data_IF_906021247432
#
_entry.id   IF_906021247432
#
_cell.length_a   1.000
_cell.length_b   1.000
_cell.length_c   1.000
_cell.angle_alpha   90.00
_cell.angle_beta   90.00
_cell.angle_gamma   90.00
#
_symmetry.space_group_name_H-M   'P 1'
#
loop_
_entity.id
_entity.type
_entity.pdbx_description
1 polymer ?
#
# COMPACT_ATOMS: atom_id res chain seq x y z
N UNK A 1 21.57 -3.10 -17.46
CA UNK A 1 20.72 -4.01 -16.83
C UNK A 1 20.92 -4.39 -15.49
N UNK A 2 20.06 -3.78 -14.64
CA UNK A 2 20.54 -3.54 -13.71
C UNK A 2 19.23 -4.57 -12.67
N UNK A 3 20.35 -5.18 -11.93
CA UNK A 3 19.65 -6.14 -10.96
C UNK A 3 18.75 -5.68 -10.13
N UNK A 4 17.72 -6.02 -10.22
CA UNK A 4 16.55 -5.54 -9.35
C UNK A 4 17.30 -5.78 -7.80
N UNK A 5 18.03 -4.75 -6.79
CA UNK A 5 17.97 -4.89 -5.44
C UNK A 5 17.49 -5.49 -4.45
N UNK A 6 16.48 -5.58 -5.14
CA UNK A 6 14.90 -5.90 -3.66
C UNK A 6 15.02 -7.40 -3.94
N UNK A 7 15.64 -8.11 -5.22
CA UNK A 7 15.49 -9.31 -5.52
C UNK A 7 16.27 -10.22 -4.70
N UNK A 8 17.51 -9.14 -3.81
CA UNK A 8 18.81 -10.14 -3.79
C UNK A 8 18.73 -9.83 -2.10
N UNK A 9 17.93 -9.46 -1.85
CA UNK A 9 17.69 -8.92 0.10
C UNK A 9 16.05 -9.49 0.45
N UNK A 10 15.43 -10.13 -0.52
CA UNK A 10 14.51 -10.88 -0.04
C UNK A 10 14.22 -12.19 0.91
N UNK A 11 13.33 -11.31 1.77
CA UNK A 11 13.18 -12.15 3.14
C UNK A 11 11.49 -13.02 2.61
N UNK A 12 11.41 -13.89 2.53
CA UNK A 12 10.47 -14.97 2.73
C UNK A 12 9.41 -15.09 3.95
N UNK A 13 8.67 -13.69 3.67
CA UNK A 13 7.77 -13.59 5.02
C UNK A 13 6.39 -13.98 4.39
N UNK A 14 5.56 -14.51 4.51
CA UNK A 14 4.16 -14.59 3.73
C UNK A 14 3.13 -14.97 5.21
N UNK A 15 1.96 -14.89 4.90
CA UNK A 15 0.82 -14.91 5.67
C UNK A 15 0.10 -16.57 5.06
N UNK A 16 -1.13 -16.85 5.88
CA UNK A 16 -2.38 -17.53 5.26
C UNK A 16 -3.11 -17.20 4.47
N UNK A 17 -2.96 -15.88 4.26
CA UNK A 17 -3.98 -15.51 2.86
C UNK A 17 -3.13 -15.22 1.25
N UNK A 18 -2.20 -15.32 1.71
CA UNK A 18 -1.24 -15.35 0.27
C UNK A 18 -1.25 -16.30 -0.82
N UNK A 19 -2.01 -15.52 -1.97
CA UNK A 19 -2.59 -15.95 -2.81
C UNK A 19 -4.39 -16.15 -3.19
N UNK A 20 -5.19 -15.53 -2.01
CA UNK A 20 -6.15 -14.93 -1.90
C UNK A 20 -6.08 -14.20 -2.64
N UNK A 21 -7.48 -13.97 -3.56
CA UNK A 21 -7.82 -13.18 -4.31
C UNK A 21 -9.67 -12.82 -3.65
N UNK A 22 -9.30 -11.56 -2.94
CA UNK A 22 -10.97 -11.28 -3.05
C UNK A 22 -11.86 -10.22 -3.83
N UNK A 23 -13.09 -10.70 -3.93
CA UNK A 23 -13.80 -10.04 -4.67
C UNK A 23 -14.18 -8.77 -3.79
N UNK A 24 -14.58 -7.28 -3.66
CA UNK A 24 -14.67 -6.27 -2.70
C UNK A 24 -16.43 -5.79 -3.18
N UNK A 25 -16.07 -5.63 -5.11
CA UNK A 25 -17.78 -5.24 -5.36
C UNK A 25 -17.24 -5.68 -6.96
N UNK A 26 -18.20 -5.19 -8.00
CA UNK A 26 -18.50 -5.42 -8.44
C UNK A 26 -16.95 -5.11 -9.88
N UNK A 27 -16.41 -3.99 -9.50
CA UNK A 27 -14.76 -3.32 -10.06
C UNK A 27 -13.40 -3.46 -9.03
N UNK A 28 -13.69 -3.86 -7.96
CA UNK A 28 -12.50 -3.91 -7.01
C UNK A 28 -11.96 -5.62 -6.48
N UNK A 29 -10.93 -5.90 -6.67
CA UNK A 29 -10.45 -6.90 -5.97
C UNK A 29 -9.04 -6.66 -5.37
N UNK A 30 -8.78 -7.34 -4.49
CA UNK A 30 -8.28 -7.35 -3.98
C UNK A 30 -6.96 -8.74 -3.78
N UNK A 31 -5.60 -8.82 -3.59
CA UNK A 31 -4.68 -10.23 -3.74
C UNK A 31 -3.81 -9.72 -2.52
N UNK A 32 -3.95 -10.87 -2.09
CA UNK A 32 -3.03 -10.56 -0.87
C UNK A 32 -1.80 -11.54 -1.13
N UNK A 33 -0.64 -10.61 -1.38
CA UNK A 33 0.58 -11.53 -1.89
C UNK A 33 1.50 -11.30 -0.98
N UNK A 34 2.29 -12.43 -0.25
CA UNK A 34 2.50 -12.60 0.75
C UNK A 34 1.76 -11.38 2.60
N UNK A 35 2.28 -10.88 2.33
CA UNK A 35 1.90 -10.33 4.06
C UNK A 35 1.55 -8.59 3.08
N UNK A 36 1.52 -8.51 1.87
CA UNK A 36 0.95 -7.04 1.50
C UNK A 36 -0.24 -7.10 0.35
N UNK A 37 -1.18 -6.47 0.15
CA UNK A 37 -2.17 -6.16 -0.63
C UNK A 37 -1.94 -5.57 -2.05
N UNK A 38 -2.37 -6.21 -3.48
CA UNK A 38 -2.14 -5.06 -4.47
C UNK A 38 -3.60 -5.74 -4.87
N UNK A 39 -4.37 -4.52 -5.66
CA UNK A 39 -5.71 -3.88 -6.05
C UNK A 39 -5.72 -3.56 -7.00
N UNK A 40 -6.80 -4.53 -8.05
CA UNK A 40 -7.18 -4.00 -9.25
C UNK A 40 -8.42 -3.31 -9.54
N UNK A 41 -8.31 -2.35 -10.23
CA UNK A 41 -9.95 -1.61 -10.19
C UNK A 41 -10.07 -1.34 -11.48
N UNK A 42 -11.54 -2.28 -12.10
CA UNK A 42 -12.04 -2.14 -12.86
C UNK A 42 -13.14 -3.26 -13.04
N UNK A 43 -13.91 -3.08 -14.23
CA UNK A 43 -15.26 -3.87 -14.56
C UNK A 43 -14.37 -5.12 -15.40
N UNK A 44 -14.65 -6.07 -15.17
CA UNK A 44 -14.20 -6.91 -16.08
C UNK A 44 -14.72 -7.07 -17.33
N UNK A 45 -15.89 -6.28 -17.76
CA UNK A 45 -16.61 -6.24 -18.87
C UNK A 45 -15.85 -4.44 -19.40
N UNK A 46 -15.32 -3.97 -18.67
CA UNK A 46 -14.35 -2.93 -19.23
C UNK A 46 -13.09 -3.04 -20.14
N UNK A 47 -12.70 -2.27 -21.13
CA UNK A 47 -11.69 -2.58 -21.52
C UNK A 47 -10.31 -2.00 -20.73
N UNK A 48 -10.93 -1.12 -19.66
CA UNK A 48 -10.31 -0.31 -18.50
C UNK A 48 -9.57 -0.80 -17.33
N UNK A 49 -8.70 -1.19 -16.57
CA UNK A 49 -8.72 -1.15 -15.58
C UNK A 49 -7.10 -0.40 -14.88
N UNK A 50 -7.06 -0.38 -13.74
CA UNK A 50 -5.58 0.03 -12.80
C UNK A 50 -5.16 -1.04 -12.08
N UNK A 51 -3.95 -1.10 -11.51
CA UNK A 51 -3.18 -1.47 -10.90
C UNK A 51 -2.97 -0.56 -9.82
N UNK A 52 -3.46 -1.16 -8.70
CA UNK A 52 -2.92 -0.09 -7.46
C UNK A 52 -1.23 -0.96 -6.54
N UNK A 53 -0.50 -0.26 -6.32
CA UNK A 53 0.70 -1.12 -5.92
C UNK A 53 1.12 -2.39 -6.67
N UNK A 54 2.93 -2.87 -6.45
CA UNK A 54 2.74 -3.99 -6.99
C UNK A 54 2.96 -5.01 -6.42
N UNK A 55 3.15 -5.41 -5.00
CA UNK A 55 3.50 -6.59 -4.56
C UNK A 55 4.69 -6.42 -3.74
N UNK A 56 5.08 -7.64 -3.15
CA UNK A 56 6.61 -8.09 -2.90
C UNK A 56 7.70 -8.23 -4.28
N UNK A 57 8.82 -8.03 -4.04
CA UNK A 57 9.62 -8.65 -4.62
C UNK A 57 9.27 -10.62 -5.10
N UNK A 58 9.32 -10.97 -6.37
CA UNK A 58 9.05 -12.01 -6.84
C UNK A 58 7.60 -12.62 -6.88
N UNK A 59 6.29 -11.34 -6.91
CA UNK A 59 5.04 -11.68 -6.79
C UNK A 59 4.80 -11.10 -8.68
N UNK A 60 5.26 -11.11 -9.39
CA UNK A 60 5.20 -10.68 -10.92
C UNK A 60 4.02 -11.86 -11.34
N UNK A 61 4.36 -12.92 -11.16
CA UNK A 61 3.67 -13.74 -12.02
C UNK A 61 2.72 -14.55 -11.40
N UNK A 62 1.99 -14.27 -10.21
CA UNK A 62 1.02 -14.10 -9.80
C UNK A 62 0.10 -13.12 -9.86
N UNK A 63 0.73 -12.42 -9.67
CA UNK A 63 -0.10 -10.82 -10.19
C UNK A 63 -0.42 -10.40 -11.44
N UNK A 64 0.26 -10.67 -12.57
CA UNK A 64 -0.03 -11.27 -14.27
C UNK A 64 -1.19 -12.08 -14.05
N UNK A 65 -1.07 -13.52 -13.67
CA UNK A 65 -1.65 -14.58 -13.74
C UNK A 65 -3.36 -14.12 -13.08
N UNK A 66 -3.32 -13.25 -12.14
CA UNK A 66 -4.31 -12.71 -11.50
C UNK A 66 -5.57 -11.65 -12.18
N UNK A 67 -4.29 -11.12 -13.02
CA UNK A 67 -5.02 -9.59 -14.08
C UNK A 67 -5.66 -10.59 -15.10
N UNK A 68 -4.94 -11.27 -15.82
CA UNK A 68 -5.59 -12.27 -16.56
C UNK A 68 -6.61 -13.18 -16.78
N UNK A 69 -6.70 -13.75 -15.37
CA UNK A 69 -8.17 -14.25 -15.17
C UNK A 69 -9.13 -13.36 -14.51
N UNK A 70 -9.10 -12.11 -14.04
CA UNK A 70 -10.11 -11.04 -14.28
C UNK A 70 -10.47 -10.26 -15.19
N UNK A 71 -9.58 -10.07 -16.18
CA UNK A 71 -9.93 -9.11 -17.23
C UNK A 71 -9.44 -9.48 -18.43
N UNK A 72 -9.23 -10.75 -18.53
CA UNK A 72 -8.22 -12.18 -19.89
C UNK A 72 -6.89 -11.55 -20.43
N UNK A 73 -6.55 -12.31 -21.27
CA UNK A 73 -5.10 -12.15 -21.67
C UNK A 73 -4.95 -11.15 -22.27
N UNK A 74 -3.57 -10.46 -22.18
CA UNK A 74 -3.18 -9.18 -23.42
C UNK A 74 -4.27 -8.12 -22.90
N UNK A 75 -4.62 -8.01 -21.74
CA UNK A 75 -4.84 -7.02 -21.20
C UNK A 75 -4.64 -6.26 -20.54
N UNK A 76 -3.63 -5.31 -20.81
CA UNK A 76 -3.04 -4.49 -19.53
C UNK A 76 -3.11 -3.54 -18.84
N UNK A 77 -3.38 -3.05 -17.91
CA UNK A 77 -3.45 -1.82 -17.13
C UNK A 77 -3.30 -0.38 -17.77
N UNK A 78 -4.16 0.13 -17.35
CA UNK A 78 -3.96 1.48 -17.83
C UNK A 78 -3.01 2.63 -17.35
N UNK A 79 -2.75 1.77 -15.87
CA UNK A 79 -1.74 2.50 -15.12
C UNK A 79 -1.60 1.90 -14.71
N UNK A 80 -0.09 1.81 -13.38
CA UNK A 80 -0.13 1.40 -12.20
C UNK A 80 -0.11 2.70 -11.31
N UNK A 81 -0.64 2.91 -10.31
CA UNK A 81 -0.95 3.43 -9.12
C UNK A 81 0.22 3.50 -8.11
N UNK A 82 1.20 3.85 -7.71
CA UNK A 82 1.96 3.51 -6.16
C UNK A 82 1.11 4.64 -5.17
N UNK A 83 0.39 3.56 -4.09
CA UNK A 83 0.20 4.33 -2.89
C UNK A 83 1.93 5.12 -2.63
N UNK A 84 2.59 4.42 -2.12
CA UNK A 84 4.30 4.82 -2.25
C UNK A 84 5.36 4.07 -2.15
N UNK A 85 6.64 4.25 -1.74
CA UNK A 85 7.18 3.29 -2.37
C UNK A 85 8.16 2.29 -2.03
N UNK A 86 7.68 1.82 -0.92
CA UNK A 86 8.58 0.75 0.17
C UNK A 86 8.67 -0.86 -0.69
N UNK A 87 9.73 -1.60 -0.68
CA UNK A 87 10.32 -2.35 -0.94
C UNK A 87 8.87 -3.49 -1.52
N UNK A 88 8.00 -3.61 -0.31
CA UNK A 88 6.65 -4.65 -0.05
C UNK A 88 5.53 -4.15 -1.00
N UNK A 89 6.08 -2.78 -1.77
CA UNK A 89 4.45 -1.99 -2.62
C UNK A 89 5.26 -1.87 -4.17
N UNK A 90 6.66 -1.91 -4.07
CA UNK A 90 7.44 -1.96 -5.88
C UNK A 90 8.27 -3.38 -5.71
N UNK A 91 7.97 -4.33 -5.47
CA UNK A 91 8.69 -5.22 -5.07
C UNK A 91 8.81 -5.83 -6.62
N UNK A 92 7.45 -5.85 -7.13
CA UNK A 92 7.94 -6.52 -8.74
C UNK A 92 7.54 -5.52 -9.71
N UNK A 93 7.33 -4.35 -9.24
CA UNK A 93 6.91 -3.11 -10.34
C UNK A 93 8.13 -3.13 -11.88
N UNK A 94 9.19 -3.45 -11.41
CA UNK A 94 10.08 -3.26 -12.64
C UNK A 94 9.73 -4.14 -13.91
N UNK A 95 9.16 -5.94 -13.39
CA UNK A 95 8.93 -6.86 -14.04
C UNK A 95 7.12 -6.55 -14.66
N UNK A 96 6.50 -6.41 -13.53
CA UNK A 96 4.74 -5.74 -14.24
C UNK A 96 4.92 -4.44 -15.31
N UNK A 97 5.86 -3.37 -15.34
CA UNK A 97 5.78 -2.58 -15.99
C UNK A 97 6.55 -3.21 -17.29
N UNK A 98 7.60 -3.75 -17.49
CA UNK A 98 8.34 -4.48 -18.36
C UNK A 98 7.57 -5.49 -19.07
N UNK A 99 6.90 -6.08 -18.30
CA UNK A 99 5.53 -7.05 -18.91
C UNK A 99 4.01 -6.47 -19.55
N UNK A 100 3.90 -5.50 -19.26
CA UNK A 100 2.71 -4.35 -19.82
C UNK A 100 2.72 -2.90 -20.68
N UNK A 101 4.04 -2.74 -20.08
CA UNK A 101 4.20 -1.23 -21.00
C UNK A 101 3.24 -0.67 -20.36
N UNK A 102 3.06 -0.56 -19.22
CA UNK A 102 2.20 0.38 -18.84
C UNK A 102 2.63 1.67 -17.81
N UNK A 103 1.70 2.64 -18.26
CA UNK A 103 2.51 3.99 -17.31
C UNK A 103 2.31 3.67 -16.01
N UNK A 104 3.51 4.13 -14.85
CA UNK A 104 3.27 4.63 -13.35
C UNK A 104 3.12 6.03 -12.97
N UNK A 105 2.61 5.80 -12.06
CA UNK A 105 2.17 7.20 -11.33
C UNK A 105 2.23 6.76 -9.89
N UNK A 106 3.05 8.17 -9.34
CA UNK A 106 3.10 8.12 -7.94
C UNK A 106 2.86 9.80 -7.33
N UNK A 107 3.11 9.94 -5.78
CA UNK A 107 3.09 11.80 -5.57
C UNK A 107 4.24 11.62 -5.63
N UNK A 108 4.42 13.45 -6.13
CA UNK A 108 5.66 13.99 -6.45
C UNK A 108 6.64 14.01 -5.11
N UNK A 109 6.08 13.57 -4.56
CA UNK A 109 7.24 13.39 -3.21
C UNK A 109 7.74 12.26 -2.88
N UNK A 110 7.17 10.96 -3.70
CA UNK A 110 7.98 10.05 -4.02
C UNK A 110 9.07 9.84 -5.09
N UNK A 111 8.51 10.68 -5.52
CA UNK A 111 9.98 10.61 -7.22
C UNK A 111 11.19 10.75 -6.37
N UNK A 112 11.64 11.20 -5.49
CA UNK A 112 13.43 11.31 -5.15
C UNK A 112 13.71 9.83 -4.78
N UNK A 113 12.65 9.15 -4.27
CA UNK A 113 12.83 7.53 -3.54
C UNK A 113 12.85 6.21 -4.81
N UNK A 114 11.74 6.85 -5.97
CA UNK A 114 11.96 6.14 -6.89
C UNK A 114 12.69 6.60 -8.19
N UNK A 115 13.11 7.09 -8.01
CA UNK A 115 14.23 7.44 -8.95
C UNK A 115 15.38 7.41 -8.70
N UNK A 116 16.24 6.56 -7.83
CA UNK A 116 16.99 6.19 -7.18
C UNK A 116 17.78 7.56 -6.77
N UNK A 117 17.31 8.96 -6.24
CA UNK A 117 18.05 10.11 -5.56
C UNK A 117 18.29 9.75 -4.20
N UNK A 118 17.08 9.60 -3.86
CA UNK A 118 16.97 9.09 -1.99
C UNK A 118 17.13 7.99 -1.92
N UNK A 119 17.08 7.08 -0.32
CA UNK A 119 16.92 6.12 0.02
C UNK A 119 15.41 6.52 1.04
N UNK A 120 14.88 5.70 1.04
CA UNK A 120 14.13 6.12 2.54
C UNK A 120 14.38 6.13 3.88
N UNK A 121 14.00 6.90 4.62
CA UNK A 121 14.35 6.76 6.33
C UNK A 121 14.80 5.21 6.76
N UNK A 122 15.64 5.17 7.41
CA UNK A 122 16.31 3.53 7.89
C UNK A 122 14.96 3.13 8.61
N UNK A 123 14.63 1.78 8.71
CA UNK A 123 13.05 1.26 9.65
C UNK A 123 14.07 1.59 11.03
N UNK A 124 13.38 1.56 11.70
CA UNK A 124 13.48 1.89 13.45
C UNK A 124 12.97 0.53 14.19
N UNK A 125 14.08 0.06 14.77
CA UNK A 125 13.98 -1.03 15.36
C UNK A 125 14.40 -1.16 16.71
N UNK A 126 13.91 0.16 17.54
CA UNK A 126 13.66 0.76 18.22
C UNK A 126 12.63 0.82 18.69
N UNK A 127 11.27 0.99 18.68
CA UNK A 127 9.84 1.12 18.28
C UNK A 127 9.20 -0.37 19.21
N UNK A 128 8.85 0.32 20.34
CA UNK A 128 8.12 -0.90 20.88
C UNK A 128 6.90 -1.62 19.68
N UNK A 129 6.95 -3.44 20.20
CA UNK A 129 6.36 -3.84 18.90
C UNK A 129 6.66 -5.43 18.95
N UNK A 130 6.53 -6.19 18.37
CA UNK A 130 6.90 -7.59 18.39
C UNK A 130 7.96 -8.16 17.91
N UNK A 131 8.14 -9.23 17.47
CA UNK A 131 9.53 -9.65 16.51
C UNK A 131 9.76 -8.84 15.27
N UNK A 132 8.95 -9.00 14.72
CA UNK A 132 9.10 -8.12 13.39
C UNK A 132 9.21 -6.49 13.27
N UNK A 133 9.37 -5.89 14.42
CA UNK A 133 9.80 -4.52 14.46
C UNK A 133 11.17 -4.71 14.81
N UNK A 134 11.33 -5.42 15.95
CA UNK A 134 13.28 -5.60 16.20
C UNK A 134 14.05 -6.27 15.16
N UNK A 135 13.61 -7.08 14.16
CA UNK A 135 13.67 -7.60 13.13
C UNK A 135 13.97 -6.50 11.80
N UNK A 136 13.45 -5.02 11.84
CA UNK A 136 12.94 -4.41 10.85
C UNK A 136 13.96 -3.79 10.29
N UNK A 137 15.26 -3.43 10.85
CA UNK A 137 17.10 -3.51 10.45
C UNK A 137 17.33 -3.97 9.13
N UNK A 138 16.66 -5.04 9.04
CA UNK A 138 16.85 -6.03 7.56
C UNK A 138 16.12 -5.36 6.37
N UNK A 139 15.18 -5.11 6.50
CA UNK A 139 14.07 -4.61 5.47
C UNK A 139 14.67 -3.33 4.52
N UNK A 140 14.79 -3.48 3.49
CA UNK A 140 14.84 -2.71 2.35
C UNK A 140 14.61 -1.14 2.71
N UNK A 141 15.34 -0.06 2.53
CA UNK A 141 14.92 1.07 2.21
C UNK A 141 16.02 1.78 1.63
N UNK A 142 16.33 0.91 0.68
CA UNK A 142 16.85 1.57 -0.66
C UNK A 142 16.23 1.62 -1.93
N UNK A 143 16.23 3.30 -2.46
CA UNK A 143 15.06 3.76 -3.33
C UNK A 143 15.11 2.58 -4.74
N UNK A 144 14.08 2.57 -5.51
CA UNK A 144 14.29 2.18 -6.49
C UNK A 144 14.95 2.85 -8.00
N UNK A 145 14.90 2.39 -9.06
CA UNK A 145 15.03 3.53 -9.55
C UNK A 145 14.60 3.18 -11.31
N UNK A 146 13.18 4.01 -11.16
CA UNK A 146 12.24 3.89 -12.30
C UNK A 146 13.01 4.77 -13.53
N UNK A 147 13.78 5.99 -13.26
CA UNK A 147 14.48 6.44 -14.22
C UNK A 147 13.12 7.98 -14.72
N UNK A 148 12.76 8.07 -16.22
CA UNK A 148 11.98 8.27 -16.06
C UNK A 148 10.33 8.04 -16.96
N UNK A 149 10.42 6.74 -16.08
CA UNK A 149 8.98 5.91 -16.37
C UNK A 149 7.95 5.86 -15.74
N UNK A 150 8.19 6.40 -14.40
CA UNK A 150 6.95 7.40 -13.31
C UNK A 150 7.04 8.79 -13.33
N UNK A 151 5.49 8.94 -13.51
CA UNK A 151 5.07 10.54 -13.63
C UNK A 151 4.32 10.94 -12.23
N UNK A 152 4.30 12.21 -11.83
CA UNK A 152 3.69 12.63 -10.86
C UNK A 152 2.17 12.31 -11.54
N UNK A 153 1.25 12.04 -9.96
CA UNK A 153 -0.21 12.35 -10.11
C UNK A 153 -0.57 13.46 -10.45
N UNK A 154 -1.60 13.07 -11.02
CA UNK A 154 -2.06 15.38 -12.00
C UNK A 154 -2.52 15.84 -10.65
N UNK A 155 -2.25 16.87 -10.17
CA UNK A 155 -2.60 18.17 -9.59
C UNK A 155 -4.08 18.66 -9.10
N UNK A 156 -5.11 17.93 -9.87
CA UNK A 156 -6.63 17.68 -9.40
C UNK A 156 -6.66 16.74 -8.97
N UNK A 157 -5.95 16.02 -8.44
CA UNK A 157 -6.50 14.84 -7.38
C UNK A 157 -7.11 13.56 -8.37
N UNK A 158 -7.50 13.59 -9.61
CA UNK A 158 -7.78 12.91 -10.49
C UNK A 158 -6.50 11.37 -10.86
N UNK A 159 -7.35 10.06 -10.71
CA UNK A 159 -5.97 9.01 -10.65
C UNK A 159 -6.90 8.86 -12.24
N UNK A 160 -4.84 8.75 -13.07
CA UNK A 160 -4.91 8.21 -14.16
C UNK A 160 -5.70 6.70 -14.43
N UNK A 161 -6.38 6.53 -15.41
CA UNK A 161 -7.36 5.04 -16.11
C UNK A 161 -8.59 5.28 -15.36
N UNK A 162 -8.92 6.31 -13.96
CA UNK A 162 -10.03 5.86 -13.15
C UNK A 162 -10.36 7.29 -13.06
N UNK A 163 -11.72 7.24 -13.55
CA UNK A 163 -12.69 8.73 -13.97
C UNK A 163 -13.39 9.22 -12.27
N UNK A 164 -14.11 8.32 -11.75
CA UNK A 164 -14.69 8.48 -10.76
C UNK A 164 -14.22 8.51 -9.03
N UNK A 165 -12.40 8.15 -9.39
CA UNK A 165 -11.97 7.97 -8.24
C UNK A 165 -11.12 9.38 -7.79
N UNK A 166 -10.71 9.50 -7.13
CA UNK A 166 -9.61 10.45 -6.08
C UNK A 166 -7.68 9.64 -5.45
N UNK A 167 -7.06 10.66 -5.88
CA UNK A 167 -6.33 10.61 -4.96
C UNK A 167 -5.96 11.37 -3.61
N UNK A 168 -5.51 10.90 -2.67
CA UNK A 168 -5.68 12.02 -1.09
C UNK A 168 -4.70 12.25 -0.60
N UNK A 169 -3.83 12.92 -0.49
CA UNK A 169 -2.43 13.00 -0.17
C UNK A 169 -2.50 12.66 1.94
N UNK A 170 -2.25 11.49 1.78
CA UNK A 170 -2.11 10.88 3.53
C UNK A 170 -0.68 10.83 3.57
N UNK A 171 0.55 11.38 4.08
CA UNK A 171 1.60 11.63 4.46
C UNK A 171 1.28 10.86 6.17
N UNK A 172 2.62 10.62 6.43
CA UNK A 172 3.10 10.25 7.68
C UNK A 172 4.19 8.77 7.83
N UNK A 173 3.31 7.94 7.18
CA UNK A 173 4.43 6.52 6.98
C UNK A 173 5.28 6.67 6.13
N UNK A 174 4.93 7.64 4.85
CA UNK A 174 5.78 8.70 3.74
C UNK A 174 5.72 9.47 3.62
N UNK A 175 6.67 10.47 2.82
CA UNK A 175 5.93 11.42 2.82
C UNK A 175 5.21 11.87 1.50
N UNK A 176 5.16 11.19 0.19
CA UNK A 176 4.32 11.23 -0.28
C UNK A 176 3.06 10.10 -0.75
N UNK A 177 3.14 9.12 0.66
CA UNK A 177 1.75 8.30 0.79
C UNK A 177 0.61 9.11 0.47
N UNK A 178 0.06 8.47 -0.69
CA UNK A 178 -1.73 8.51 -1.03
C UNK A 178 -2.43 7.05 -0.42
N UNK A 179 -3.90 7.72 -0.44
CA UNK A 179 -5.29 6.85 -0.35
C UNK A 179 -5.57 7.24 -1.94
N UNK A 180 -6.43 6.51 -2.09
CA UNK A 180 -7.40 6.64 -3.30
C UNK A 180 -8.77 6.38 -2.78
N UNK A 181 -9.88 6.99 -3.02
CA UNK A 181 -10.74 7.44 -2.60
C UNK A 181 -12.17 8.04 -3.55
N UNK A 182 -13.45 6.68 -3.78
CA UNK A 182 -14.23 6.75 -4.68
C UNK A 182 -15.56 7.21 -4.02
N UNK A 183 -15.95 8.42 -4.13
CA UNK A 183 -16.85 9.04 -3.86
C UNK A 183 -18.60 8.25 -3.69
N UNK A 184 -18.62 7.99 -4.94
CA UNK A 184 -19.98 7.28 -5.28
C UNK A 184 -20.16 6.35 -4.38
N UNK A 185 -19.59 5.17 -3.70
CA UNK A 185 -20.13 4.25 -2.69
C UNK A 185 -18.85 4.61 -2.07
N UNK A 186 -17.99 5.56 -1.46
CA UNK A 186 -17.01 6.33 -0.33
C UNK A 186 -16.14 4.31 -0.24
N UNK A 187 -15.64 3.71 -0.99
CA UNK A 187 -14.75 2.34 -1.54
C UNK A 187 -13.04 3.72 -0.94
N UNK A 188 -12.27 3.32 -0.04
CA UNK A 188 -11.39 3.49 -0.31
C UNK A 188 -10.26 2.49 0.11
N UNK A 189 -9.01 2.70 -1.00
CA UNK A 189 -7.69 2.02 -0.77
C UNK A 189 -6.91 2.97 -0.35
N UNK A 190 -6.71 2.26 0.79
CA UNK A 190 -5.96 3.01 1.84
C UNK A 190 -4.29 3.58 2.17
N UNK A 191 -3.85 2.02 1.58
CA UNK A 191 -2.54 2.21 1.48
C UNK A 191 -2.01 1.65 3.01
N UNK A 192 -0.87 1.90 3.46
CA UNK A 192 -0.34 2.13 4.70
C UNK A 192 -0.70 3.59 5.69
N UNK A 193 -1.85 4.26 5.70
CA UNK A 193 -1.72 5.50 5.96
C UNK A 193 -2.58 4.62 7.20
N UNK A 194 -2.83 3.81 7.51
CA UNK A 194 -3.70 2.53 8.62
C UNK A 194 -3.77 1.26 7.86
N UNK A 195 -4.02 -0.15 8.74
CA UNK A 195 -3.78 -1.19 8.89
C UNK A 195 -5.01 -1.73 9.03
N UNK A 196 -5.07 -3.35 8.77
CA UNK A 196 -6.77 -4.49 9.20
C UNK A 196 -5.73 -5.50 9.39
N UNK A 197 -4.30 -5.21 10.01
CA UNK A 197 -3.16 -6.45 10.34
C UNK A 197 -2.36 -5.68 11.46
N UNK A 198 -1.99 -5.82 12.88
CA UNK A 198 -0.78 -4.85 13.25
C UNK A 198 0.27 -5.32 12.72
N UNK A 199 1.17 -5.36 12.27
CA UNK A 199 2.15 -5.12 11.45
C UNK A 199 3.51 -5.48 12.00
N UNK A 200 3.52 -5.19 13.65
CA UNK A 200 4.32 -4.86 14.87
C UNK A 200 4.74 -6.30 15.14
N UNK A 201 3.65 -7.10 14.85
CA UNK A 201 3.29 -8.58 15.67
C UNK A 201 3.19 -9.79 14.27
N UNK A 202 4.54 -10.47 14.50
CA UNK A 202 4.84 -11.55 13.80
C UNK A 202 3.40 -12.66 13.71
N UNK A 203 3.19 -12.67 14.74
CA UNK A 203 1.72 -13.48 15.31
C UNK A 203 0.62 -13.07 13.99
N UNK A 204 0.19 -11.61 14.10
CA UNK A 204 -0.87 -11.20 13.37
C UNK A 204 -0.60 -11.06 12.33
N UNK A 205 0.61 -10.89 11.64
CA UNK A 205 0.65 -10.96 10.53
C UNK A 205 0.78 -12.46 9.63
N UNK A 206 1.32 -13.18 10.55
CA UNK A 206 0.88 -14.28 9.48
C UNK A 206 -0.34 -15.01 9.94
N UNK A 207 -1.02 -15.04 10.72
CA UNK A 207 -2.49 -15.40 10.67
C UNK A 207 -3.62 -14.51 10.35
N UNK A 208 -2.85 -13.37 9.71
CA UNK A 208 -4.10 -11.83 9.09
C UNK A 208 -5.22 -11.93 10.38
N UNK A 209 -5.09 -11.68 11.38
CA UNK A 209 -5.66 -11.14 12.99
C UNK A 209 -6.28 -9.75 12.55
N UNK A 210 -7.44 -10.12 12.29
CA UNK A 210 -8.29 -7.97 12.02
C UNK A 210 -8.15 -7.60 13.26
N UNK A 211 -7.04 -6.47 13.16
CA UNK A 211 -7.25 -5.28 13.74
C UNK A 211 -6.89 -3.86 13.33
N UNK A 212 -8.20 -2.89 12.81
CA UNK A 212 -7.60 -1.85 12.72
C UNK A 212 -6.67 -1.19 13.71
N UNK A 213 -5.13 -0.62 12.66
CA UNK A 213 -4.18 -0.37 13.56
C UNK A 213 -3.85 0.45 12.87
N UNK A 214 -2.68 1.89 13.40
CA UNK A 214 -2.14 2.81 12.79
C UNK A 214 -1.21 2.49 11.54
N UNK A 215 -0.47 2.98 11.10
CA UNK A 215 0.45 2.90 10.00
C UNK A 215 1.87 1.87 10.55
N UNK A 216 2.49 0.61 9.93
CA UNK A 216 3.51 -0.08 10.17
C UNK A 216 4.35 1.00 11.04
N UNK A 217 4.88 0.51 12.42
CA UNK A 217 5.75 1.16 13.85
C UNK A 217 6.70 1.73 13.23
N UNK A 218 7.60 0.53 12.57
CA UNK A 218 8.94 0.81 12.43
C UNK A 218 9.49 1.37 10.69
N UNK A 219 8.59 1.90 10.04
CA UNK A 219 9.04 2.30 9.02
C UNK A 219 7.92 3.71 8.82
N UNK A 220 7.28 4.44 9.66
CA UNK A 220 6.32 5.45 9.96
C UNK A 220 7.39 6.80 10.25
N UNK A 221 7.90 7.24 9.57
CA UNK A 221 8.75 8.82 10.26
C UNK A 221 7.79 9.73 10.54
N UNK A 222 6.92 10.03 10.26
CA UNK A 222 6.02 11.55 10.92
C UNK A 222 4.71 11.17 11.50
N UNK A 223 4.87 10.82 12.83
CA UNK A 223 3.33 10.76 13.48
C UNK A 223 1.71 11.65 13.45
N UNK A 224 2.67 13.36 13.85
CA UNK A 224 1.62 14.11 14.04
C UNK A 224 0.92 14.01 11.62
N UNK A 225 1.69 13.93 10.82
CA UNK A 225 1.14 13.57 9.65
C UNK A 225 0.84 12.58 9.79
N UNK A 226 0.82 10.99 10.33
CA UNK A 226 0.42 10.57 10.22
C UNK A 226 -1.37 10.23 11.19
N UNK A 227 -1.52 11.24 12.10
CA UNK A 227 -2.47 11.36 12.78
C UNK A 227 -3.51 12.13 12.16
N UNK A 228 -3.08 12.88 11.73
CA UNK A 228 -3.87 13.82 10.59
C UNK A 228 -4.54 12.85 9.30
N UNK A 229 -3.55 12.63 8.89
CA UNK A 229 -4.22 11.71 7.74
C UNK A 229 -4.97 10.58 8.04
N UNK A 230 -4.80 9.61 8.98
CA UNK A 230 -5.92 9.01 9.98
C UNK A 230 -7.43 9.56 9.97
N UNK A 231 -7.43 11.01 10.20
CA UNK A 231 -8.39 11.74 10.81
C UNK A 231 -9.11 12.36 9.58
N UNK A 232 -8.05 12.61 8.34
CA UNK A 232 -8.92 12.67 6.99
C UNK A 232 -9.30 11.49 6.37
N UNK A 233 -9.10 10.77 6.59
CA UNK A 233 -9.63 9.36 6.41
C UNK A 233 -10.74 8.64 6.47
N UNK A 234 -10.75 8.85 8.18
CA UNK A 234 -11.59 8.81 8.99
C UNK A 234 -13.06 9.90 8.48
N UNK A 235 -12.99 10.68 8.50
CA UNK A 235 -14.23 12.10 7.94
C UNK A 235 -14.69 11.54 6.22
N UNK A 236 -13.80 11.06 5.36
CA UNK A 236 -14.35 10.52 4.65
C UNK A 236 -15.85 9.37 4.53
N UNK A 237 -16.16 9.13 5.75
CA UNK A 237 -16.52 7.99 6.34
C UNK A 237 -16.90 6.98 5.48
N UNK A 238 -15.55 6.07 4.68
CA UNK A 238 -15.68 5.32 3.95
C UNK A 238 -17.01 3.93 4.62
N UNK A 239 -17.41 3.18 3.61
CA UNK A 239 -17.92 2.14 3.59
C UNK A 239 -17.28 0.64 3.35
N UNK A 240 -16.34 0.63 2.78
CA UNK A 240 -15.16 -0.41 3.18
C UNK A 240 -13.78 0.23 2.74
N UNK A 241 -12.65 -0.55 3.02
CA UNK A 241 -11.79 -0.52 3.17
C UNK A 241 -10.48 -1.31 2.52
N UNK A 242 -9.71 -0.93 2.19
CA UNK A 242 -8.21 -1.78 1.68
C UNK A 242 -7.56 -1.24 1.90
N UNK A 243 -6.67 -1.99 3.00
CA UNK A 243 -5.50 -1.27 3.59
C UNK A 243 -4.11 -1.96 2.80
N UNK A 244 -3.04 -1.70 2.84
CA UNK A 244 -2.35 -2.48 2.15
C UNK A 244 -1.64 -3.66 2.48
N UNK A 245 -1.97 -3.86 3.86
CA UNK A 245 -1.80 -5.25 4.84
C UNK A 245 -2.60 -5.43 5.42
N UNK A 246 -3.43 -7.03 5.60
CA UNK A 246 -4.57 -7.29 6.11
C UNK A 246 -5.74 -7.38 5.15
N UNK A 247 -6.88 -7.91 5.68
CA UNK A 247 -7.80 -8.43 4.72
C UNK A 247 -8.92 -7.06 4.74
N UNK A 248 -9.58 -6.99 3.64
CA UNK A 248 -10.54 -5.44 3.72
C UNK A 248 -11.55 -5.59 4.27
N UNK A 249 -11.86 -4.17 5.06
CA UNK A 249 -12.76 -4.22 6.10
C UNK A 249 -14.14 -3.13 5.78
N UNK A 250 -14.80 -3.37 5.93
CA UNK A 250 -16.41 -3.05 5.97
C UNK A 250 -17.55 -2.60 6.77
N UNK A 251 -18.27 -2.12 6.75
CA UNK A 251 -19.32 -1.60 7.28
C UNK A 251 -19.42 -1.27 9.10
N UNK A 252 -19.86 -1.65 9.68
CA UNK A 252 -19.26 -1.46 11.37
C UNK A 252 -18.15 -1.38 11.96
N UNK A 253 -17.43 -2.56 11.76
CA UNK A 253 -16.01 -3.08 11.49
C UNK A 253 -14.84 -1.68 11.43
N UNK A 254 -15.41 -1.27 10.12
CA UNK A 254 -14.36 -0.25 10.14
C UNK A 254 -14.85 1.12 10.48
N UNK A 255 -16.17 1.39 10.38
CA UNK A 255 -16.45 2.36 11.04
C UNK A 255 -16.07 3.00 12.80
N UNK A 256 -16.48 1.75 13.40
CA UNK A 256 -16.05 1.64 14.91
C UNK A 256 -14.46 2.06 15.06
N UNK A 257 -14.04 0.66 14.38
CA UNK A 257 -12.47 0.89 14.26
C UNK A 257 -11.82 2.15 13.90
N UNK A 258 -11.91 2.69 12.63
CA UNK A 258 -11.52 3.67 12.49
C UNK A 258 -11.54 5.12 12.83
N UNK A 259 -13.05 5.46 13.52
CA UNK A 259 -13.27 6.52 14.30
C UNK A 259 -12.76 6.03 15.98
N UNK A 260 -12.50 5.07 16.14
CA UNK A 260 -11.66 4.53 17.53
C UNK A 260 -10.29 4.89 17.28
N UNK A 261 -9.34 4.57 16.11
CA UNK A 261 -8.07 4.86 15.84
C UNK A 261 -8.23 6.15 15.83
N UNK A 262 -8.59 7.03 15.09
CA UNK A 262 -8.73 8.75 14.66
C UNK A 262 -8.86 9.29 16.54
N UNK A 263 -9.21 9.15 16.81
CA UNK A 263 -9.89 9.15 18.43
C UNK A 263 -8.59 9.44 19.70
N UNK A 264 -8.10 8.12 19.46
CA UNK A 264 -6.82 8.08 20.26
C UNK A 264 -5.76 7.60 19.83
N UNK A 265 -5.28 7.66 18.77
CA UNK A 265 -4.13 7.97 17.97
C UNK A 265 -3.04 7.07 18.31
N UNK A 266 -2.47 8.38 19.22
CA UNK A 266 -1.44 8.63 20.11
C UNK A 266 -1.20 7.08 21.06
N UNK A 267 -2.47 6.78 21.44
CA UNK A 267 -2.47 5.87 22.67
C UNK A 267 -2.38 4.30 21.60
N UNK A 268 -2.99 4.29 20.61
CA UNK A 268 -3.09 2.90 19.54
C UNK A 268 -1.98 3.15 18.45
N UNK A 269 -1.56 4.02 18.18
CA UNK A 269 -0.81 4.20 16.71
C UNK A 269 1.04 4.07 17.17
N UNK A 270 1.10 5.55 17.94
CA UNK A 270 2.13 6.29 18.14
C UNK A 270 3.13 5.28 19.06
N UNK A 271 4.22 5.16 18.66
CA UNK A 271 5.07 3.96 20.15
C UNK A 271 4.92 5.20 20.65
N UNK A 272 5.19 4.42 22.18
CA UNK A 272 5.95 5.55 23.26
C UNK A 272 7.13 5.83 23.12
N UNK A 273 8.20 5.07 22.21
CA UNK A 273 9.90 5.20 21.60
C UNK A 273 10.17 5.24 20.56
N UNK A 274 10.83 5.71 20.39
CA UNK A 274 11.36 5.20 18.82
C UNK A 274 12.50 6.89 18.27
N UNK A 275 13.33 6.17 17.53
CA UNK A 275 14.10 7.29 16.19
C UNK A 275 13.18 8.87 16.07
N UNK A 276 11.76 8.18 15.47
CA UNK A 276 10.93 9.15 14.67
C UNK A 276 9.49 9.86 15.55
N UNK A 277 9.86 9.55 16.81
CA UNK A 277 8.86 9.62 18.14
C UNK A 277 9.80 11.03 18.53
N UNK A 278 9.19 12.05 18.29
CA UNK A 278 9.63 13.22 19.22
C UNK A 278 8.44 13.55 20.33
#
# INVERSE_FOLDING_TARGET
MDDNHLNKKFMPMTSVSSGDVQNINEDIYCLSVQIVNVIFIGSSKDDKWVLVDAGMPRSAEVIKKTAEEIYGPQNPPAAIILTHGHFDHVGALIELMEYWNAPVYAHIKEMPYLTGQENYPEPDPTVEGGMVAKISWVFPNEGINLDEKVQPLPDDHSVPGLHDWKWVHTPGHSKGHISLFRESDRSLIAGDAFVNVRQDSLYKVITQEKEIAGPPRYLTTDWEAAKESVRLLESLMPTVAITGHGYPVEGKELEMGLAKLAKEFDSLAKPDHGKYVE
#
